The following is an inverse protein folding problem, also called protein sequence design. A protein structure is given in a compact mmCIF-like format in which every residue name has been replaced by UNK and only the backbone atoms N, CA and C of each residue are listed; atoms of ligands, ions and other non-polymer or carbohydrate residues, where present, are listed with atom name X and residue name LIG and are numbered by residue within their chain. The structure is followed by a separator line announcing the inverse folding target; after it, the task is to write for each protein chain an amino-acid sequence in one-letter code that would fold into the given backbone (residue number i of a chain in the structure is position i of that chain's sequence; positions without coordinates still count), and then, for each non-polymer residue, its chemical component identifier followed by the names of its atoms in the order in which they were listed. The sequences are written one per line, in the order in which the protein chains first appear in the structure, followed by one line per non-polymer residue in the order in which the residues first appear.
data_IF_614629104272
#
_entry.id   IF_614629104272
#
_cell.length_a   1.000
_cell.length_b   1.000
_cell.length_c   1.000
_cell.angle_alpha   90.00
_cell.angle_beta   90.00
_cell.angle_gamma   90.00
#
_symmetry.space_group_name_H-M   'P 1'
#
loop_
_entity.id
_entity.type
_entity.pdbx_description
1 polymer ?
#
# COMPACT_ATOMS: atom_id res chain seq x y z
N UNK A 1 -9.20 75.20 20.62
CA UNK A 1 -10.26 74.71 20.04
C UNK A 1 -9.95 72.88 20.00
N UNK A 2 -10.61 72.46 21.11
CA UNK A 2 -10.68 71.43 21.48
C UNK A 2 -10.98 70.13 19.81
N UNK A 3 -9.90 69.29 20.10
CA UNK A 3 -10.44 68.12 19.08
C UNK A 3 -10.09 66.68 19.78
N UNK A 4 -11.34 65.87 20.16
CA UNK A 4 -11.03 64.90 20.78
C UNK A 4 -10.51 63.73 20.22
N UNK A 5 -9.62 62.89 21.14
CA UNK A 5 -9.10 61.77 20.76
C UNK A 5 -10.05 60.91 19.99
N UNK A 6 -10.03 59.95 18.69
CA UNK A 6 -11.12 58.93 18.26
C UNK A 6 -10.70 57.77 18.79
N UNK A 7 -11.99 57.13 19.17
CA UNK A 7 -12.41 55.88 19.97
C UNK A 7 -11.79 54.38 19.06
N UNK A 8 -10.71 53.51 19.73
CA UNK A 8 -10.44 52.41 19.60
C UNK A 8 -11.50 51.47 19.43
N UNK A 9 -12.18 50.70 18.53
CA UNK A 9 -12.88 49.75 18.58
C UNK A 9 -12.73 48.51 19.69
N UNK A 10 -13.78 48.16 20.01
CA UNK A 10 -12.75 47.05 21.47
C UNK A 10 -13.02 45.86 20.36
N UNK A 11 -11.84 45.08 20.76
CA UNK A 11 -12.13 43.68 19.86
C UNK A 11 -12.62 42.86 20.42
N UNK A 12 -13.37 42.07 19.74
CA UNK A 12 -15.15 41.08 20.29
C UNK A 12 -13.51 39.88 20.53
N UNK A 13 -13.93 39.51 22.26
CA UNK A 13 -13.54 37.89 22.70
C UNK A 13 -14.14 36.89 22.29
N UNK A 14 -13.55 36.57 21.18
CA UNK A 14 -14.08 34.74 20.75
C UNK A 14 -13.73 33.81 22.16
N UNK A 15 -15.11 33.80 22.82
CA UNK A 15 -15.01 32.70 23.94
C UNK A 15 -14.54 31.03 23.39
N UNK A 16 -13.56 30.89 23.41
CA UNK A 16 -13.08 29.26 22.90
C UNK A 16 -13.73 28.54 23.53
N UNK A 17 -15.04 27.64 23.07
CA UNK A 17 -15.60 26.82 24.07
C UNK A 17 -14.57 25.41 24.42
N UNK A 18 -14.40 25.50 25.93
CA UNK A 18 -13.19 24.50 25.88
C UNK A 18 -14.44 23.07 26.54
N UNK A 19 -13.87 21.87 25.76
CA UNK A 19 -14.72 20.67 25.33
C UNK A 19 -13.96 19.94 26.99
N UNK A 20 -14.50 19.79 27.67
CA UNK A 20 -14.05 19.01 28.61
C UNK A 20 -13.34 17.57 28.28
N UNK A 21 -12.69 16.91 29.15
CA UNK A 21 -11.94 15.66 28.80
C UNK A 21 -12.86 15.03 29.50
N UNK A 22 -13.14 13.77 28.87
CA UNK A 22 -13.43 12.79 29.39
C UNK A 22 -12.01 11.98 29.45
N UNK A 23 -12.23 11.43 31.23
CA UNK A 23 -11.44 10.74 31.63
C UNK A 23 -11.38 9.12 31.11
N UNK A 24 -10.20 8.44 30.94
CA UNK A 24 -9.61 7.06 30.82
C UNK A 24 -10.59 5.87 30.45
N UNK A 25 -10.52 5.07 29.58
CA UNK A 25 -10.91 3.70 29.85
C UNK A 25 -9.73 3.08 29.84
N UNK A 26 -8.83 2.11 30.89
CA UNK A 26 -8.00 1.21 31.26
C UNK A 26 -7.75 0.50 29.88
N UNK A 27 -6.43 0.08 29.96
CA UNK A 27 -5.44 -0.82 29.11
C UNK A 27 -5.85 -2.22 29.44
N UNK A 28 -6.01 -2.59 28.33
CA UNK A 28 -5.66 -4.06 27.73
C UNK A 28 -5.35 -4.17 27.04
N UNK A 29 -3.15 -4.57 26.95
CA UNK A 29 -2.97 -5.12 26.15
C UNK A 29 -3.53 -6.28 25.26
N UNK A 30 -3.26 -6.60 24.31
CA UNK A 30 -1.85 -6.93 22.93
C UNK A 30 -3.11 -7.59 22.24
N UNK A 31 -2.71 -7.14 20.63
CA UNK A 31 -1.96 -8.53 19.50
C UNK A 31 -3.59 -8.39 18.62
N UNK A 32 -3.17 -7.18 17.07
CA UNK A 32 -3.39 -7.81 16.14
C UNK A 32 -3.10 -6.99 15.26
N UNK A 33 -2.10 -6.65 14.51
CA UNK A 33 -2.17 -5.68 12.99
C UNK A 33 -3.15 -4.72 12.41
N UNK A 34 -2.34 -3.60 12.13
CA UNK A 34 -3.06 -3.21 11.45
C UNK A 34 -2.63 -2.68 9.73
N UNK A 35 -2.80 -4.15 9.23
CA UNK A 35 -3.18 -4.10 7.34
C UNK A 35 -4.18 -5.29 7.54
N UNK A 36 -5.34 -5.14 7.58
CA UNK A 36 -6.07 -6.14 6.80
C UNK A 36 -6.26 -5.91 5.30
N UNK A 37 -5.24 -6.11 4.59
CA UNK A 37 -5.28 -6.12 3.27
C UNK A 37 -6.05 -7.89 3.43
N UNK A 38 -7.30 -7.61 2.57
CA UNK A 38 -7.81 -8.90 2.48
C UNK A 38 -6.80 -9.51 1.33
N UNK A 39 -6.26 -10.74 1.75
CA UNK A 39 -5.40 -11.75 0.81
C UNK A 39 -6.05 -11.95 -0.27
N UNK A 40 -6.40 -10.91 -1.35
CA UNK A 40 -6.87 -11.77 -2.48
C UNK A 40 -6.41 -12.82 -3.01
N UNK A 41 -4.67 -13.22 -3.17
CA UNK A 41 -4.56 -14.23 -3.10
C UNK A 41 -4.66 -15.47 -2.12
N UNK A 42 -5.19 -16.21 -2.29
CA UNK A 42 -6.22 -17.68 -1.67
C UNK A 42 -5.93 -18.33 -2.89
N UNK A 43 -5.20 -18.18 -4.22
CA UNK A 43 -4.81 -19.14 -4.94
C UNK A 43 -3.41 -20.21 -4.80
N UNK A 44 -3.34 -21.75 -5.34
CA UNK A 44 -2.31 -22.77 -4.51
C UNK A 44 -1.09 -22.06 -4.73
N UNK A 45 -0.21 -22.05 -4.16
CA UNK A 45 1.55 -21.55 -4.69
C UNK A 45 1.69 -23.25 -5.28
N UNK A 46 2.44 -23.23 -6.36
CA UNK A 46 2.73 -24.21 -7.47
C UNK A 46 3.94 -24.97 -7.25
N UNK A 47 4.39 -25.20 -5.50
CA UNK A 47 5.62 -25.86 -5.22
C UNK A 47 4.99 -27.22 -4.64
N UNK A 48 5.14 -28.25 -5.12
CA UNK A 48 5.27 -29.67 -5.51
C UNK A 48 4.13 -30.48 -5.25
N UNK A 49 3.96 -31.60 -6.17
CA UNK A 49 3.80 -32.53 -6.66
C UNK A 49 4.61 -33.66 -7.75
N UNK A 50 5.45 -33.95 -7.23
CA UNK A 50 6.54 -35.21 -7.91
C UNK A 50 5.24 -36.21 -7.72
N UNK A 51 5.00 -37.17 -9.26
CA UNK A 51 4.77 -38.40 -8.81
C UNK A 51 3.08 -38.57 -8.55
N UNK A 52 2.22 -38.46 -9.35
CA UNK A 52 1.07 -39.79 -9.38
C UNK A 52 0.22 -39.93 -10.96
N UNK A 53 0.57 -41.07 -11.10
CA UNK A 53 -0.26 -41.91 -11.80
C UNK A 53 -0.61 -41.37 -13.35
N UNK A 54 -0.42 -42.20 -14.53
CA UNK A 54 -1.28 -41.86 -15.99
C UNK A 54 -2.65 -42.34 -15.56
N UNK A 55 -4.31 -41.58 -15.41
CA UNK A 55 -5.45 -41.83 -15.73
C UNK A 55 -6.22 -40.64 -16.65
N UNK A 56 -6.79 -41.28 -17.22
CA UNK A 56 -7.49 -40.90 -18.17
C UNK A 56 -8.01 -39.45 -18.43
N UNK A 57 -7.75 -38.80 -19.25
CA UNK A 57 -7.88 -37.77 -20.07
C UNK A 57 -9.25 -37.36 -20.02
N UNK A 58 -9.98 -36.81 -19.55
CA UNK A 58 -11.19 -35.80 -19.36
C UNK A 58 -11.46 -34.72 -18.16
N UNK A 59 -10.06 -34.55 -17.53
CA UNK A 59 -10.41 -33.67 -16.94
C UNK A 59 -9.86 -32.34 -17.12
N UNK A 60 -10.84 -30.64 -17.54
CA UNK A 60 -10.63 -29.53 -17.42
C UNK A 60 -9.18 -28.91 -17.25
N UNK A 61 -7.95 -28.55 -17.50
CA UNK A 61 -6.99 -28.16 -17.54
C UNK A 61 -7.20 -27.43 -16.73
N UNK A 62 -6.18 -26.91 -15.48
CA UNK A 62 -5.71 -25.65 -14.22
C UNK A 62 -6.10 -24.90 -14.58
N UNK A 63 -5.53 -24.51 -16.13
CA UNK A 63 -6.11 -23.22 -16.36
C UNK A 63 -7.28 -22.47 -17.22
N UNK A 64 -8.33 -23.65 -17.94
CA UNK A 64 -9.59 -23.82 -17.86
C UNK A 64 -10.12 -23.75 -16.65
N UNK A 65 -9.93 -23.86 -15.76
CA UNK A 65 -10.44 -23.73 -14.11
C UNK A 65 -10.30 -22.63 -14.01
N UNK A 66 -9.16 -22.03 -13.98
CA UNK A 66 -8.59 -20.62 -13.39
C UNK A 66 -9.46 -19.56 -14.67
N UNK A 67 -9.32 -20.03 -15.95
CA UNK A 67 -10.53 -19.08 -16.74
C UNK A 67 -12.11 -19.43 -16.65
N UNK A 68 -12.68 -20.03 -15.41
CA UNK A 68 -13.76 -20.04 -15.29
C UNK A 68 -13.83 -19.40 -14.39
N UNK A 69 -13.06 -19.62 -13.19
CA UNK A 69 -13.32 -19.12 -11.81
C UNK A 69 -12.76 -17.06 -12.44
N UNK A 70 -12.13 -17.12 -13.35
CA UNK A 70 -12.04 -15.39 -13.53
C UNK A 70 -13.14 -14.99 -14.19
N UNK A 71 -14.05 -15.75 -14.94
CA UNK A 71 -15.46 -15.12 -15.55
C UNK A 71 -16.18 -14.49 -14.27
N UNK A 72 -16.65 -14.63 -13.09
CA UNK A 72 -17.06 -13.94 -11.88
C UNK A 72 -15.59 -12.90 -11.44
N UNK A 73 -14.97 -12.55 -12.52
CA UNK A 73 -13.91 -11.90 -12.05
C UNK A 73 -14.23 -10.80 -11.18
N UNK A 74 -13.12 -11.16 -9.82
CA UNK A 74 -12.94 -9.90 -9.11
C UNK A 74 -12.52 -8.25 -9.97
N UNK A 75 -12.09 -8.55 -10.95
CA UNK A 75 -11.65 -7.40 -11.99
C UNK A 75 -12.83 -6.43 -12.21
N UNK A 76 -14.14 -7.12 -12.24
CA UNK A 76 -15.27 -6.39 -12.82
C UNK A 76 -15.46 -5.31 -11.61
N UNK A 77 -15.47 -6.32 -10.09
CA UNK A 77 -15.69 -5.56 -8.75
C UNK A 77 -14.44 -4.05 -8.31
N UNK A 78 -13.63 -4.25 -9.13
CA UNK A 78 -12.36 -3.25 -9.18
C UNK A 78 -13.11 -1.69 -9.11
N UNK A 79 -12.43 -0.70 -8.90
CA UNK A 79 -12.72 0.90 -8.45
C UNK A 79 -12.19 1.01 -9.84
N UNK A 80 -12.61 2.36 -10.52
CA UNK A 80 -12.24 2.63 -11.55
C UNK A 80 -10.80 3.31 -11.53
N UNK A 81 -9.91 3.92 -12.46
CA UNK A 81 -8.59 3.98 -12.16
C UNK A 81 -8.88 5.56 -11.59
N UNK A 82 -7.83 5.83 -10.49
CA UNK A 82 -7.58 7.31 -10.18
C UNK A 82 -6.87 8.03 -11.34
N UNK A 83 -7.49 9.09 -11.61
CA UNK A 83 -7.70 10.74 -12.68
C UNK A 83 -6.67 11.69 -11.69
N UNK A 84 -5.96 11.91 -12.43
CA UNK A 84 -4.92 13.35 -11.76
C UNK A 84 -6.86 14.66 -12.17
N UNK A 85 -6.21 15.77 -11.32
CA UNK A 85 -7.17 16.88 -11.45
C UNK A 85 -7.98 17.06 -12.89
N UNK A 86 -6.82 17.09 -13.59
CA UNK A 86 -6.52 17.01 -15.55
C UNK A 86 -6.94 16.41 -16.39
N UNK A 87 -7.54 15.35 -15.30
CA UNK A 87 -8.17 13.82 -16.48
C UNK A 87 -7.13 12.83 -16.79
N UNK A 88 -5.81 13.17 -16.84
CA UNK A 88 -4.90 12.22 -16.89
C UNK A 88 -4.69 11.10 -16.45
N UNK A 89 -4.01 9.95 -16.97
CA UNK A 89 -3.72 8.84 -15.96
C UNK A 89 -2.23 9.08 -14.95
N UNK A 90 -1.73 8.73 -14.14
CA UNK A 90 -0.58 9.04 -13.25
C UNK A 90 0.15 8.02 -14.20
N UNK A 91 1.60 9.05 -15.08
CA UNK A 91 2.57 8.19 -15.58
C UNK A 91 4.03 7.88 -14.55
N UNK A 92 4.36 6.54 -15.37
CA UNK A 92 5.48 6.27 -14.43
C UNK A 92 6.75 6.63 -15.35
N UNK A 93 8.06 6.88 -14.73
CA UNK A 93 9.54 7.29 -15.16
C UNK A 93 9.59 5.90 -16.39
N UNK A 94 10.56 5.70 -17.28
CA UNK A 94 11.48 4.38 -17.76
C UNK A 94 11.80 3.50 -16.26
N UNK A 95 12.09 4.02 -15.12
CA UNK A 95 12.92 3.30 -14.17
C UNK A 95 11.60 2.62 -13.32
N UNK A 96 10.93 3.60 -12.83
CA UNK A 96 10.12 3.00 -12.55
C UNK A 96 9.03 1.81 -13.55
N UNK A 97 8.41 1.96 -14.52
CA UNK A 97 8.05 1.28 -15.60
C UNK A 97 9.14 -0.33 -15.29
N UNK A 98 10.41 -0.53 -15.06
CA UNK A 98 10.84 -1.57 -15.50
C UNK A 98 11.01 -2.17 -14.17
N UNK A 99 10.61 -1.78 -13.09
CA UNK A 99 10.18 -2.28 -11.90
C UNK A 99 8.73 -2.66 -12.04
N UNK A 100 7.81 -2.31 -12.52
CA UNK A 100 6.58 -2.38 -12.70
C UNK A 100 6.45 -3.35 -13.30
N UNK A 101 6.64 -3.59 -14.65
CA UNK A 101 7.25 -5.15 -15.54
C UNK A 101 8.18 -6.07 -15.06
N UNK A 102 8.97 -5.77 -14.07
CA UNK A 102 9.31 -6.93 -12.88
C UNK A 102 8.62 -7.20 -12.22
N UNK A 103 7.51 -6.82 -11.23
CA UNK A 103 6.35 -6.58 -10.82
C UNK A 103 4.91 -7.32 -11.14
N UNK A 104 5.28 -7.12 -12.37
CA UNK A 104 4.05 -7.81 -13.44
C UNK A 104 4.07 -9.33 -13.88
N UNK A 105 5.45 -9.11 -14.52
CA UNK A 105 6.00 -11.17 -14.65
C UNK A 105 5.76 -11.69 -13.38
N UNK A 106 6.36 -11.31 -12.11
CA UNK A 106 6.48 -12.21 -10.92
C UNK A 106 5.14 -12.18 -10.15
N UNK A 107 4.31 -11.56 -9.91
CA UNK A 107 3.10 -11.37 -8.68
C UNK A 107 1.63 -11.36 -9.92
N UNK A 108 1.50 -10.48 -11.20
CA UNK A 108 0.21 -10.77 -12.05
C UNK A 108 -0.51 -12.17 -12.96
N UNK A 109 -1.08 -13.05 -11.64
CA UNK A 109 -1.39 -13.86 -11.97
C UNK A 109 -2.64 -14.14 -13.16
N UNK A 110 -3.19 -12.35 -13.81
CA UNK A 110 -3.25 -12.69 -15.16
C UNK A 110 -2.40 -12.57 -16.30
N UNK A 111 -0.91 -12.23 -16.09
CA UNK A 111 -0.08 -12.14 -17.41
C UNK A 111 0.83 -13.60 -17.03
N UNK A 112 0.94 -13.95 -18.58
CA UNK A 112 1.70 -15.36 -18.58
C UNK A 112 2.57 -15.17 -20.35
N UNK A 113 3.36 -15.30 -19.78
CA UNK A 113 4.80 -14.77 -20.62
C UNK A 113 4.58 -13.64 -21.54
N UNK A 114 4.05 -12.71 -20.53
CA UNK A 114 3.86 -11.08 -21.17
C UNK A 114 2.63 -11.24 -22.02
N UNK A 115 1.99 -11.82 -21.92
CA UNK A 115 0.66 -11.92 -22.59
C UNK A 115 -0.51 -11.98 -21.51
N UNK A 116 -1.95 -11.02 -21.35
CA UNK A 116 -2.85 -11.10 -20.72
C UNK A 116 -3.94 -12.09 -21.04
N UNK A 117 -3.80 -12.98 -20.28
CA UNK A 117 -4.85 -14.16 -20.27
C UNK A 117 -6.31 -13.74 -20.30
N UNK A 118 -6.79 -12.39 -19.33
CA UNK A 118 -8.18 -11.97 -19.56
C UNK A 118 -8.68 -11.31 -20.75
N UNK A 119 -8.01 -10.51 -21.57
CA UNK A 119 -8.15 -10.26 -22.54
C UNK A 119 -7.79 -11.04 -23.61
N UNK A 120 -7.40 -12.42 -23.89
CA UNK A 120 -6.68 -13.17 -24.91
C UNK A 120 -8.50 -13.89 -24.81
N UNK A 121 -8.82 -13.24 -26.40
CA UNK A 121 -9.91 -13.94 -26.81
C UNK A 121 -9.93 -15.09 -28.17
N UNK A 122 -8.67 -15.59 -27.74
CA UNK A 122 -8.13 -16.54 -29.11
C UNK A 122 -7.30 -16.25 -29.63
N UNK A 123 -6.84 -14.75 -29.61
CA UNK A 123 -5.61 -14.11 -30.04
C UNK A 123 -4.40 -13.81 -28.86
N UNK A 124 -2.91 -13.97 -29.20
CA UNK A 124 -2.68 -13.46 -27.75
C UNK A 124 -2.27 -12.22 -27.66
N UNK A 125 -2.63 -11.63 -26.45
CA UNK A 125 -2.90 -10.22 -26.33
C UNK A 125 -1.79 -9.82 -25.49
N UNK A 126 -0.70 -8.56 -25.81
CA UNK A 126 -0.14 -8.30 -24.73
C UNK A 126 -0.64 -7.39 -24.09
N UNK A 127 0.10 -7.91 -22.42
CA UNK A 127 -0.48 -6.79 -21.84
C UNK A 127 -0.31 -5.29 -21.55
N UNK A 128 -1.81 -4.93 -21.50
CA UNK A 128 -2.12 -3.12 -21.33
C UNK A 128 -1.10 -2.19 -20.85
N UNK A 129 -0.35 -3.25 -19.42
CA UNK A 129 0.22 -2.54 -18.32
C UNK A 129 1.81 -2.49 -18.66
N UNK A 130 2.07 -4.04 -19.23
CA UNK A 130 3.70 -3.74 -19.61
C UNK A 130 3.99 -2.63 -20.84
N UNK A 131 3.07 -2.59 -22.09
CA UNK A 131 3.73 -1.98 -22.72
C UNK A 131 3.25 -0.49 -23.01
N UNK A 132 3.07 -0.36 -21.26
CA UNK A 132 2.01 1.37 -21.36
C UNK A 132 2.92 1.83 -19.76
N UNK A 133 3.47 3.54 -20.17
CA UNK A 133 4.21 4.35 -19.27
C UNK A 133 2.34 4.92 -17.71
N UNK A 134 1.64 4.54 -18.51
CA UNK A 134 0.55 4.78 -17.39
C UNK A 134 0.40 4.16 -16.59
N UNK A 135 -0.30 4.20 -15.58
CA UNK A 135 -1.08 3.07 -14.89
C UNK A 135 -2.60 3.01 -15.31
N UNK A 136 -2.78 1.94 -16.10
CA UNK A 136 -4.14 2.07 -16.92
C UNK A 136 -4.74 0.49 -16.89
N UNK A 137 -4.05 -0.56 -16.17
CA UNK A 137 -5.07 -1.53 -15.62
C UNK A 137 -5.38 -1.63 -14.66
N UNK A 138 -6.61 -2.02 -13.99
CA UNK A 138 -7.17 -2.06 -12.92
C UNK A 138 -7.10 -2.93 -12.19
N UNK A 139 -6.47 -3.91 -12.53
CA UNK A 139 -5.60 -4.95 -12.10
C UNK A 139 -4.65 -4.84 -11.38
N UNK A 140 -3.55 -4.62 -12.51
CA UNK A 140 -2.57 -3.56 -11.68
C UNK A 140 -2.20 -2.74 -10.64
N UNK A 141 -3.61 -1.49 -10.82
CA UNK A 141 -3.71 -0.25 -9.51
C UNK A 141 -3.96 -1.09 -8.67
N UNK A 142 -4.70 -1.90 -8.24
CA UNK A 142 -5.39 -2.60 -6.93
C UNK A 142 -5.05 -3.81 -6.52
N UNK A 143 -4.24 -4.57 -7.21
CA UNK A 143 -4.17 -6.12 -7.17
C UNK A 143 -2.59 -6.07 -6.94
N UNK A 144 -1.61 -5.90 -7.81
CA UNK A 144 -0.60 -6.23 -8.39
C UNK A 144 0.71 -5.48 -7.64
N UNK A 145 0.29 -3.40 -8.01
CA UNK A 145 0.88 -2.80 -7.60
C UNK A 145 1.08 -1.86 -6.06
N UNK A 146 -0.20 -2.46 -5.24
CA UNK A 146 -0.12 -2.75 -3.97
C UNK A 146 1.10 -3.52 -3.00
N UNK A 147 1.77 -4.18 -3.66
CA UNK A 147 2.62 -4.98 -3.37
C UNK A 147 3.97 -4.71 -3.22
N UNK A 148 4.20 -3.48 -3.65
CA UNK A 148 5.40 -2.82 -4.13
C UNK A 148 4.56 -1.49 -3.58
N UNK A 149 4.85 -1.06 -2.13
CA UNK A 149 4.20 0.19 -1.60
C UNK A 149 5.42 1.27 -1.84
N UNK A 150 6.53 0.94 -2.20
CA UNK A 150 7.70 2.03 -2.20
C UNK A 150 7.25 2.52 -3.96
N UNK A 151 7.38 1.78 -4.95
CA UNK A 151 6.67 2.00 -6.41
C UNK A 151 5.50 3.03 -6.24
N UNK A 152 3.99 2.33 -5.61
CA UNK A 152 2.98 2.98 -5.45
C UNK A 152 3.21 4.39 -5.19
N UNK A 153 3.95 4.38 -3.84
CA UNK A 153 4.19 6.07 -3.69
C UNK A 153 4.62 6.89 -4.45
N UNK A 154 6.08 5.76 -5.29
CA UNK A 154 6.47 6.73 -5.99
C UNK A 154 5.83 7.12 -7.10
N UNK A 155 5.13 6.25 -7.97
CA UNK A 155 3.83 6.92 -8.89
C UNK A 155 2.88 7.93 -8.40
N UNK A 156 2.41 7.44 -7.17
CA UNK A 156 1.06 8.30 -6.48
C UNK A 156 1.31 9.95 -5.60
N UNK A 157 1.82 9.84 -4.78
CA UNK A 157 2.15 10.37 -4.04
C UNK A 157 3.82 11.48 -4.51
N UNK A 158 4.28 11.56 -5.42
CA UNK A 158 5.51 12.52 -6.32
C UNK A 158 6.83 13.02 -4.65
N UNK A 159 6.07 12.74 -3.87
CA UNK A 159 6.76 14.19 -2.91
C UNK A 159 6.61 13.47 -1.33
N UNK A 160 5.92 12.49 -1.01
CA UNK A 160 6.16 12.35 0.74
C UNK A 160 7.23 11.09 1.10
N UNK A 161 8.20 10.82 0.41
CA UNK A 161 9.30 9.37 0.59
C UNK A 161 10.15 10.71 1.72
N UNK A 162 10.71 9.92 2.90
CA UNK A 162 11.69 10.29 3.76
C UNK A 162 12.68 9.35 3.31
N UNK A 163 14.10 9.95 4.10
CA UNK A 163 15.01 9.65 4.46
C UNK A 163 14.83 9.05 5.78
N UNK A 164 15.10 7.50 6.08
CA UNK A 164 15.45 6.97 7.10
C UNK A 164 16.60 7.31 7.79
N UNK A 165 16.46 7.95 9.25
CA UNK A 165 17.45 8.24 10.17
C UNK A 165 18.74 7.46 10.42
N UNK A 166 18.41 6.30 9.92
CA UNK A 166 19.29 5.24 10.62
C UNK A 166 20.30 4.65 9.43
N UNK A 167 19.20 4.60 8.17
CA UNK A 167 20.42 3.52 7.32
C UNK A 167 20.20 4.46 6.21
N UNK A 168 19.26 6.01 6.33
CA UNK A 168 19.49 6.14 4.67
C UNK A 168 18.67 6.46 3.49
N UNK A 169 18.12 5.21 3.47
CA UNK A 169 17.25 4.37 2.64
C UNK A 169 15.66 5.82 2.32
N UNK A 170 15.02 5.91 1.01
CA UNK A 170 13.99 6.09 0.98
C UNK A 170 12.98 5.60 1.47
N UNK A 171 12.28 6.09 1.98
CA UNK A 171 11.12 5.03 2.26
C UNK A 171 9.62 5.72 2.28
N UNK A 172 8.57 5.03 2.14
CA UNK A 172 7.21 5.61 2.50
C UNK A 172 6.89 5.81 3.90
N UNK A 173 6.46 7.12 4.31
CA UNK A 173 6.22 6.97 6.08
C UNK A 173 5.02 6.52 6.24
N UNK A 174 4.35 6.23 6.84
CA UNK A 174 2.76 5.82 7.61
C UNK A 174 1.99 7.55 8.08
N UNK A 175 3.11 7.90 8.56
CA UNK A 175 2.68 9.18 9.14
C UNK A 175 3.20 10.31 9.11
N UNK A 176 3.08 11.53 9.20
CA UNK A 176 4.12 12.70 9.03
C UNK A 176 5.57 13.06 10.49
N UNK A 177 5.10 12.24 11.32
CA UNK A 177 6.21 11.66 12.34
C UNK A 177 6.82 10.54 12.30
N UNK A 178 7.02 10.15 11.10
CA UNK A 178 7.40 8.82 10.53
C UNK A 178 8.87 9.28 10.61
N UNK A 179 10.38 8.33 11.31
CA UNK A 179 11.67 9.19 11.65
C UNK A 179 12.52 7.46 10.56
N UNK A 180 11.65 6.37 10.82
CA UNK A 180 12.85 5.56 10.16
C UNK A 180 12.13 4.11 9.45
N UNK A 181 12.62 3.86 8.30
CA UNK A 181 11.95 2.92 7.15
C UNK A 181 11.99 1.60 8.40
N UNK A 182 10.41 0.75 7.74
CA UNK A 182 10.38 -0.50 8.42
C UNK A 182 11.17 -1.51 9.09
N UNK A 183 12.19 -1.84 8.22
CA UNK A 183 13.21 -2.63 8.86
C UNK A 183 13.72 -1.71 9.81
N UNK A 184 14.00 -0.64 10.58
CA UNK A 184 14.97 0.13 11.06
C UNK A 184 14.01 0.65 12.32
N UNK A 185 12.76 0.56 11.93
CA UNK A 185 11.83 1.28 13.27
C UNK A 185 11.75 0.19 14.17
N UNK A 186 11.75 -1.29 13.45
CA UNK A 186 10.94 -2.42 14.50
C UNK A 186 12.68 -2.67 15.40
N UNK A 187 13.66 -2.15 14.78
CA UNK A 187 15.11 -2.35 15.53
C UNK A 187 15.33 -1.22 16.51
N UNK A 188 14.82 0.13 16.27
CA UNK A 188 14.83 1.22 16.87
C UNK A 188 13.69 0.85 18.05
N UNK A 189 12.90 0.38 18.02
CA UNK A 189 11.70 0.30 18.69
C UNK A 189 12.06 -0.49 19.88
N UNK A 190 12.62 -1.83 19.34
CA UNK A 190 13.33 -2.45 20.20
C UNK A 190 14.21 -2.27 21.39
N UNK A 191 15.13 -1.50 20.88
CA UNK A 191 16.27 -0.97 21.98
C UNK A 191 15.75 0.99 22.76
N UNK A 192 14.83 0.82 22.39
CA UNK A 192 13.80 2.32 23.20
C UNK A 192 13.16 1.31 24.03
N UNK A 193 12.63 0.22 23.95
CA UNK A 193 11.77 -0.62 24.95
C UNK A 193 12.77 -1.06 25.74
N UNK A 194 14.01 -1.89 25.24
CA UNK A 194 14.95 -2.48 26.49
C UNK A 194 15.54 -1.78 27.56
N UNK A 195 15.75 -0.23 27.27
CA UNK A 195 16.68 0.53 27.36
C UNK A 195 15.31 1.47 28.54
N UNK A 196 14.23 1.55 28.09
CA UNK A 196 13.08 2.03 28.61
C UNK A 196 13.19 1.24 30.24
N UNK A 197 12.59 -0.23 30.01
CA UNK A 197 12.77 -1.22 30.79
C UNK A 197 14.20 -1.59 32.12
N UNK A 198 15.27 -1.14 31.31
CA UNK A 198 16.33 -0.95 31.92
C UNK A 198 16.51 0.23 32.92
N UNK A 199 16.24 1.09 32.82
CA UNK A 199 16.20 2.20 33.05
C UNK A 199 14.81 2.09 34.38
N UNK A 200 13.51 1.56 34.03
CA UNK A 200 12.78 1.15 35.13
C UNK A 200 13.22 0.47 36.26
N UNK A 201 13.96 -0.21 36.22
CA UNK A 201 14.33 -1.44 37.02
C UNK A 201 15.77 -0.75 38.05
N UNK A 202 16.31 0.14 37.30
CA UNK A 202 17.01 0.63 38.07
C UNK A 202 17.13 2.20 38.65
N UNK A 203 15.84 2.75 38.77
CA UNK A 203 15.12 3.42 39.43
C UNK A 203 14.32 2.65 41.55
N UNK A 204 14.04 1.54 40.82
CA UNK A 204 12.85 0.92 42.21
C UNK A 204 14.18 0.20 42.94
N UNK A 205 15.55 -0.24 42.74
CA UNK A 205 16.71 -0.84 43.16
C UNK A 205 17.45 0.12 44.08
N UNK A 206 16.89 1.84 44.22
CA UNK A 206 18.33 2.78 44.66
C UNK A 206 16.92 3.37 45.57
#
# INVERSE_FOLDING_TARGET
MSRSPGSVPRRHKLRIIRFRQMAKAHSLRCGSSPHKVQRLCGGPCWEHAAGMGQEAFLGRTATEKWREHMRENPYKRLPPIERKPDGSLYRMTPAQRKQANSLIRRECCCCEDGNCIVLDDGDTCTCPQTVSFSVCCKWFRWAVLPLDGTLEAEIFRDKDLKRCAVCGRVFVPKSNRAKYCPGCAARVHRRQKTESERKRRSTVDS
#
